data_IF_279172013781
#
_entry.id   IF_279172013781
#
_cell.length_a   1.000
_cell.length_b   1.000
_cell.length_c   1.000
_cell.angle_alpha   90.00
_cell.angle_beta   90.00
_cell.angle_gamma   90.00
#
_symmetry.space_group_name_H-M   'P 1'
#
loop_
_entity.id
_entity.type
_entity.pdbx_description
1 polymer ?
#
# COMPACT_ATOMS: atom_id res chain seq x y z
N UNK A 1 28.67 32.79 -7.43
CA UNK A 1 27.84 32.75 -5.79
C UNK A 1 26.41 31.97 -6.13
N UNK A 2 26.49 30.91 -5.19
CA UNK A 2 24.70 30.59 -5.35
C UNK A 2 24.50 31.17 -4.81
N UNK A 3 22.65 31.53 -5.13
CA UNK A 3 21.84 32.31 -4.24
C UNK A 3 20.96 32.01 -3.48
N UNK A 4 20.69 32.72 -2.11
CA UNK A 4 20.15 31.39 -1.13
C UNK A 4 19.00 31.52 -0.71
N UNK A 5 18.22 30.67 -0.52
CA UNK A 5 17.01 30.50 -0.28
C UNK A 5 16.57 30.97 1.17
N UNK A 6 15.48 31.90 0.86
CA UNK A 6 15.14 32.44 2.09
C UNK A 6 13.45 32.20 2.81
N UNK A 7 12.73 31.92 1.92
CA UNK A 7 11.78 30.75 2.27
C UNK A 7 11.30 29.62 1.49
N UNK A 8 10.62 28.64 1.96
CA UNK A 8 9.75 27.76 1.44
C UNK A 8 8.30 27.47 1.83
N UNK A 9 7.68 27.44 0.72
CA UNK A 9 6.43 27.34 0.82
C UNK A 9 6.09 26.00 0.38
N UNK A 10 4.89 25.53 1.02
CA UNK A 10 4.31 24.84 0.20
C UNK A 10 2.36 24.83 0.28
N UNK A 11 2.09 24.11 -0.69
CA UNK A 11 0.73 24.79 -1.42
C UNK A 11 0.22 23.02 -1.68
N UNK A 12 -1.48 23.13 -0.97
CA UNK A 12 -1.98 21.79 -1.57
C UNK A 12 -3.13 22.10 -2.69
N UNK A 13 -3.08 21.06 -3.33
CA UNK A 13 -4.33 21.14 -4.63
C UNK A 13 -4.58 22.45 -5.58
N UNK A 14 -5.21 22.84 -5.36
CA UNK A 14 -5.70 24.20 -6.27
C UNK A 14 -5.81 25.46 -4.93
N UNK A 15 -5.31 24.97 -3.94
CA UNK A 15 -5.35 26.48 -2.98
C UNK A 15 -4.18 27.31 -3.87
N UNK A 16 -4.30 28.64 -3.25
CA UNK A 16 -3.74 29.71 -3.78
C UNK A 16 -2.71 29.94 -2.29
N UNK A 17 -3.34 29.47 -1.28
CA UNK A 17 -3.03 29.96 0.53
C UNK A 17 -1.80 28.47 0.46
N UNK A 18 -0.45 29.03 1.19
CA UNK A 18 0.37 28.16 1.81
C UNK A 18 -0.29 27.04 3.21
N UNK A 19 -0.13 25.85 2.78
CA UNK A 19 -0.57 25.34 4.06
C UNK A 19 0.86 25.17 5.05
N UNK A 20 2.03 25.28 4.35
CA UNK A 20 3.46 25.12 5.47
C UNK A 20 4.24 26.17 5.14
N UNK A 21 5.08 26.51 5.63
CA UNK A 21 6.22 27.66 5.38
C UNK A 21 7.66 27.30 6.29
N UNK A 22 8.79 27.42 5.81
CA UNK A 22 10.00 28.10 6.30
C UNK A 22 10.71 28.72 5.89
N UNK A 23 10.76 29.21 7.11
CA UNK A 23 11.55 31.19 6.95
C UNK A 23 12.58 30.75 7.26
N UNK A 24 13.80 30.88 5.87
CA UNK A 24 15.25 30.18 6.58
C UNK A 24 16.06 32.04 6.69
N UNK A 25 15.35 33.22 6.39
CA UNK A 25 16.01 34.25 6.89
C UNK A 25 16.69 34.39 8.37
N UNK A 26 16.02 33.43 9.15
CA UNK A 26 16.56 33.69 10.99
C UNK A 26 17.29 32.47 10.88
N UNK A 27 18.73 32.84 11.92
CA UNK A 27 19.44 31.76 12.82
C UNK A 27 18.26 30.61 13.41
N UNK A 28 18.52 29.13 12.79
CA UNK A 28 17.50 27.77 13.30
C UNK A 28 16.50 28.09 12.65
N UNK A 29 15.93 28.45 11.57
CA UNK A 29 15.03 28.42 10.81
C UNK A 29 13.85 28.60 11.57
N UNK A 30 12.57 29.31 11.21
CA UNK A 30 11.37 28.85 11.46
C UNK A 30 10.07 28.30 10.59
N UNK A 31 9.26 27.05 11.24
CA UNK A 31 8.31 26.91 10.23
C UNK A 31 6.87 27.38 10.90
N UNK A 32 6.09 27.17 9.99
CA UNK A 32 4.69 27.03 10.37
C UNK A 32 3.77 25.96 9.43
N UNK A 33 2.72 25.49 10.14
CA UNK A 33 2.27 24.31 9.44
C UNK A 33 1.01 24.86 9.62
N UNK A 34 -0.44 24.49 8.93
CA UNK A 34 -1.89 24.44 8.75
C UNK A 34 -2.27 23.41 9.93
N UNK A 35 -2.70 23.33 10.78
CA UNK A 35 -3.56 22.60 11.77
C UNK A 35 -4.69 21.59 10.99
N UNK A 36 -5.20 22.34 10.36
CA UNK A 36 -7.02 21.96 9.39
C UNK A 36 -5.84 20.41 8.39
N UNK A 37 -4.64 20.93 8.07
CA UNK A 37 -4.17 20.45 6.59
C UNK A 37 -2.97 18.91 7.37
N UNK A 38 -2.07 19.93 7.73
CA UNK A 38 -0.95 18.47 8.60
C UNK A 38 -0.72 19.07 9.85
N UNK A 39 -0.72 19.78 10.30
CA UNK A 39 -0.63 20.38 11.78
C UNK A 39 0.86 20.01 12.01
N UNK A 40 1.47 19.32 13.18
CA UNK A 40 2.73 18.98 13.96
C UNK A 40 2.97 17.56 12.95
N UNK A 41 2.35 16.87 12.18
CA UNK A 41 2.45 16.20 10.81
C UNK A 41 3.42 16.64 10.10
N UNK A 42 4.15 17.57 9.95
CA UNK A 42 4.55 17.97 8.68
C UNK A 42 5.86 18.48 9.15
N UNK A 43 7.13 18.28 8.49
CA UNK A 43 8.52 18.90 9.30
C UNK A 43 9.25 18.75 8.24
N UNK A 44 9.79 19.93 8.22
CA UNK A 44 10.87 19.95 6.80
C UNK A 44 12.50 19.72 7.00
N UNK A 45 12.99 19.14 6.35
CA UNK A 45 14.31 18.40 6.42
C UNK A 45 15.24 18.83 6.13
N UNK A 46 15.74 19.67 6.11
CA UNK A 46 17.42 20.21 5.85
C UNK A 46 18.75 19.39 5.62
N UNK A 47 18.58 18.18 6.03
CA UNK A 47 19.38 17.44 6.31
C UNK A 47 19.55 16.40 5.59
N UNK A 48 18.54 16.15 4.36
CA UNK A 48 18.60 15.30 3.16
C UNK A 48 19.21 16.17 1.84
N UNK A 49 18.94 15.59 0.61
CA UNK A 49 19.76 15.83 -0.49
C UNK A 49 18.81 15.27 -1.78
N UNK A 50 17.70 16.14 -1.95
CA UNK A 50 17.12 17.53 -1.68
C UNK A 50 16.54 17.37 -0.24
N UNK A 51 16.31 18.66 0.25
CA UNK A 51 15.35 19.39 1.31
C UNK A 51 14.25 18.79 0.49
N UNK A 52 13.51 18.59 1.91
CA UNK A 52 12.06 17.53 1.74
C UNK A 52 11.04 17.39 3.03
N UNK A 53 9.80 17.83 2.59
CA UNK A 53 8.76 18.03 3.66
C UNK A 53 8.46 16.56 3.98
N UNK A 54 8.69 15.96 5.41
CA UNK A 54 8.39 14.74 5.80
C UNK A 54 7.16 15.16 6.29
N UNK A 55 6.00 13.99 6.00
CA UNK A 55 4.81 14.25 6.74
C UNK A 55 4.54 12.61 7.42
N UNK A 56 4.49 12.76 8.52
CA UNK A 56 4.18 11.14 9.61
C UNK A 56 3.49 11.72 11.16
N UNK A 57 2.08 10.32 10.57
CA UNK A 57 2.01 9.48 10.12
C UNK A 57 1.14 10.27 8.84
N UNK A 58 1.04 9.33 7.70
CA UNK A 58 0.12 8.96 6.33
C UNK A 58 -1.17 9.17 6.38
N UNK A 59 -2.08 9.49 6.06
CA UNK A 59 -3.59 9.16 5.88
C UNK A 59 -3.93 9.31 4.92
N UNK A 60 -5.07 8.15 4.52
CA UNK A 60 -5.77 7.99 2.82
C UNK A 60 -6.11 9.34 2.52
N UNK A 61 -6.56 10.82 3.41
CA UNK A 61 -6.88 11.72 2.98
C UNK A 61 -5.75 13.02 2.32
N UNK A 62 -4.02 12.34 2.83
CA UNK A 62 -3.25 13.14 2.08
C UNK A 62 -3.22 12.81 0.87
N UNK A 63 -3.41 12.09 0.31
CA UNK A 63 -3.46 12.22 -1.02
C UNK A 63 -4.20 13.44 -1.98
N UNK A 64 -2.85 13.91 -1.93
CA UNK A 64 -3.29 15.13 -3.54
C UNK A 64 -2.26 15.48 -4.13
N UNK A 65 -2.01 17.06 -4.77
CA UNK A 65 -1.34 17.53 -5.36
C UNK A 65 -0.36 18.53 -4.66
N UNK A 66 0.52 18.24 -4.56
CA UNK A 66 1.56 19.15 -3.65
C UNK A 66 2.54 19.88 -4.46
N UNK A 67 2.63 21.77 -4.24
CA UNK A 67 3.08 22.09 -4.59
C UNK A 67 4.66 23.18 -4.10
N UNK A 68 5.63 22.91 -4.30
CA UNK A 68 6.44 23.50 -3.55
C UNK A 68 7.02 24.75 -4.09
N UNK A 69 7.10 25.84 -3.08
CA UNK A 69 7.77 27.30 -4.20
C UNK A 69 8.87 27.54 -3.36
N UNK A 70 10.45 27.69 -3.78
CA UNK A 70 10.97 28.40 -2.97
C UNK A 70 11.66 29.87 -3.49
N UNK A 71 11.47 31.10 -2.58
CA UNK A 71 12.15 32.09 -2.85
C UNK A 71 13.28 32.57 -2.78
N UNK A 72 14.15 32.95 -3.62
CA UNK A 72 15.84 33.33 -3.35
C UNK A 72 15.99 34.87 -2.79
N UNK A 73 17.18 35.10 -2.55
CA UNK A 73 17.30 36.83 -2.01
C UNK A 73 17.16 37.45 -3.43
N UNK A 74 18.17 36.93 -4.30
CA UNK A 74 18.33 38.03 -5.93
C UNK A 74 17.52 37.28 -6.58
N UNK A 75 17.30 36.04 -7.18
CA UNK A 75 16.90 35.05 -8.10
C UNK A 75 15.40 34.56 -7.98
N UNK A 76 15.25 34.48 -9.15
CA UNK A 76 13.07 34.09 -9.57
C UNK A 76 13.52 33.40 -8.45
N UNK A 77 11.92 33.06 -7.85
CA UNK A 77 11.36 32.20 -7.43
C UNK A 77 11.17 30.52 -8.36
N UNK A 78 11.86 29.60 -7.42
CA UNK A 78 11.26 28.14 -8.06
C UNK A 78 10.34 27.15 -7.79
N UNK A 79 9.60 26.35 -8.34
CA UNK A 79 8.43 25.91 -7.96
C UNK A 79 8.68 24.70 -8.62
N UNK A 80 8.45 23.31 -7.63
CA UNK A 80 8.19 22.21 -8.20
C UNK A 80 6.61 21.41 -7.46
N UNK A 81 6.15 20.57 -8.55
CA UNK A 81 4.58 20.19 -8.35
C UNK A 81 5.32 18.36 -7.57
N UNK A 82 4.62 17.70 -7.09
CA UNK A 82 4.56 16.55 -6.47
C UNK A 82 2.98 15.67 -6.56
N UNK A 83 2.95 14.63 -7.01
CA UNK A 83 1.77 14.27 -6.83
C UNK A 83 1.85 12.85 -5.39
N UNK A 84 1.22 13.42 -4.71
CA UNK A 84 1.60 12.25 -3.34
C UNK A 84 0.29 10.98 -3.44
N UNK A 85 0.71 9.92 -4.08
CA UNK A 85 -0.45 8.68 -4.17
C UNK A 85 -0.12 7.66 -2.59
N UNK A 86 -1.48 7.74 -2.18
CA UNK A 86 -0.95 7.25 -0.74
C UNK A 86 -1.88 5.48 -0.88
N UNK A 87 -0.91 4.57 -0.22
CA UNK A 87 -0.80 3.15 -0.63
C UNK A 87 -1.67 3.02 0.57
N UNK A 88 -2.71 1.92 0.70
CA UNK A 88 -3.66 1.85 1.62
C UNK A 88 -3.33 0.04 1.54
N UNK A 89 -2.73 -0.79 2.45
CA UNK A 89 -3.43 -2.19 2.77
C UNK A 89 -4.43 -3.03 2.65
N UNK A 90 -4.59 -4.04 1.82
CA UNK A 90 -5.91 -4.82 1.90
C UNK A 90 -6.08 -5.38 3.45
N UNK A 91 -7.20 -5.53 3.52
CA UNK A 91 -7.69 -6.36 4.59
C UNK A 91 -6.66 -7.98 4.27
N UNK A 92 -6.32 -8.37 5.40
CA UNK A 92 -5.26 -9.78 5.59
C UNK A 92 -6.56 -10.99 4.93
N UNK A 93 -6.04 -11.94 4.26
CA UNK A 93 -6.42 -12.52 3.09
C UNK A 93 -7.56 -13.60 3.89
N UNK A 94 -9.02 -13.96 3.32
CA UNK A 94 -9.67 -15.47 4.00
C UNK A 94 -9.77 -16.40 2.71
N UNK A 95 -9.22 -17.74 3.41
CA UNK A 95 -9.38 -18.52 2.33
C UNK A 95 -10.77 -19.59 2.99
N UNK A 96 -11.76 -19.89 2.52
CA UNK A 96 -12.55 -20.91 2.65
C UNK A 96 -12.41 -21.94 1.42
N UNK A 97 -13.11 -23.08 2.65
CA UNK A 97 -13.52 -23.72 1.55
C UNK A 97 -14.35 -24.45 0.81
N UNK A 98 -15.43 -25.19 -0.27
CA UNK A 98 -16.63 -25.03 -1.03
C UNK A 98 -17.84 -25.48 -0.33
N UNK A 99 -17.77 -25.48 0.97
CA UNK A 99 -19.24 -24.86 2.05
C UNK A 99 -19.04 -23.81 2.47
N UNK A 100 -17.78 -22.80 2.22
CA UNK A 100 -17.50 -21.96 2.80
C UNK A 100 -17.14 -21.43 3.99
N UNK A 101 -16.58 -22.67 4.85
CA UNK A 101 -16.08 -22.55 5.91
C UNK A 101 -15.04 -22.06 6.22
N UNK A 102 -14.68 -20.69 6.65
CA UNK A 102 -13.51 -20.60 6.85
C UNK A 102 -12.17 -21.62 7.54
N UNK A 103 -11.03 -21.43 6.69
CA UNK A 103 -9.99 -22.65 6.92
C UNK A 103 -8.93 -21.85 7.53
N UNK A 104 -8.46 -22.29 8.73
CA UNK A 104 -7.55 -21.45 9.22
C UNK A 104 -6.39 -22.91 9.78
N UNK A 105 -4.97 -22.62 8.94
CA UNK A 105 -4.17 -23.56 9.03
C UNK A 105 -4.06 -24.94 8.47
N UNK A 106 -5.26 -25.91 8.19
CA UNK A 106 -5.07 -26.80 6.97
C UNK A 106 -6.53 -27.09 7.07
N UNK A 107 -6.63 -27.58 5.53
CA UNK A 107 -8.13 -27.73 4.71
C UNK A 107 -7.80 -29.14 4.58
N UNK A 108 -9.35 -29.68 4.94
CA UNK A 108 -9.57 -31.33 4.86
C UNK A 108 -10.46 -31.51 6.09
N UNK A 109 -10.31 -33.15 6.32
CA UNK A 109 -9.32 -34.07 5.70
C UNK A 109 -10.29 -34.15 4.14
N UNK A 110 -9.30 -34.47 2.90
CA UNK A 110 -9.72 -34.63 1.86
C UNK A 110 -9.22 -36.36 1.20
N UNK A 111 -9.78 -37.12 0.49
CA UNK A 111 -9.92 -38.47 0.41
C UNK A 111 -8.81 -38.36 -1.01
N UNK A 112 -7.92 -39.24 -1.47
CA UNK A 112 -6.98 -39.56 -2.58
C UNK A 112 -7.96 -39.94 -4.03
N UNK A 113 -7.37 -39.35 -4.89
CA UNK A 113 -8.05 -39.22 -5.91
C UNK A 113 -8.94 -37.75 -5.73
N UNK A 114 -9.20 -37.22 -5.10
CA UNK A 114 -10.57 -36.36 -4.37
C UNK A 114 -10.44 -35.20 -5.77
N UNK A 115 -10.97 -33.81 -4.69
CA UNK A 115 -11.19 -32.42 -5.66
C UNK A 115 -11.23 -31.69 -4.12
N UNK A 116 -10.40 -30.81 -4.42
CA UNK A 116 -10.33 -29.62 -3.72
C UNK A 116 -10.96 -28.21 -4.11
N UNK A 117 -11.55 -27.28 -3.61
CA UNK A 117 -12.08 -25.91 -3.98
C UNK A 117 -11.59 -25.17 -2.77
N UNK A 118 -10.87 -24.84 -3.02
CA UNK A 118 -10.25 -23.06 -1.65
C UNK A 118 -11.04 -21.84 -2.65
N UNK A 119 -11.26 -21.14 -1.87
CA UNK A 119 -11.42 -19.91 -2.52
C UNK A 119 -11.17 -18.49 -1.51
N UNK A 120 -9.82 -18.09 -1.75
CA UNK A 120 -9.26 -16.94 -1.04
C UNK A 120 -10.04 -15.53 -1.30
N UNK A 121 -10.38 -14.88 -0.27
CA UNK A 121 -11.03 -13.62 -0.52
C UNK A 121 -10.20 -12.08 0.21
N UNK A 122 -10.40 -11.13 -0.43
CA UNK A 122 -9.45 -10.13 0.61
C UNK A 122 -10.35 -8.22 0.06
N UNK A 123 -10.49 -7.62 1.20
CA UNK A 123 -11.33 -6.36 0.52
C UNK A 123 -10.59 -6.02 1.11
N UNK A 124 -11.14 -4.15 0.32
CA UNK A 124 -10.42 -2.69 0.37
C UNK A 124 -8.64 -3.04 -0.40
N UNK A 125 -7.98 -1.89 0.03
CA UNK A 125 -6.74 -1.62 -0.39
C UNK A 125 -6.89 -0.60 -1.38
N UNK A 126 -5.76 0.27 -1.62
CA UNK A 126 -5.53 1.23 -2.40
C UNK A 126 -4.33 0.99 -3.00
N UNK A 127 -3.86 0.77 -3.87
CA UNK A 127 -4.69 1.13 -5.12
C UNK A 127 -5.53 -0.67 -5.14
N UNK A 128 -6.76 -1.45 -5.72
CA UNK A 128 -6.70 -2.10 -5.34
C UNK A 128 -6.23 -3.77 -5.44
N UNK A 129 -5.98 -4.64 -4.67
CA UNK A 129 -5.39 -5.91 -4.76
C UNK A 129 -5.64 -6.74 -5.70
N UNK A 130 -4.85 -7.87 -6.07
CA UNK A 130 -4.86 -8.91 -6.93
C UNK A 130 -4.50 -10.16 -5.98
N UNK A 131 -4.94 -11.07 -6.15
CA UNK A 131 -4.60 -12.43 -5.51
C UNK A 131 -4.58 -13.34 -6.59
N UNK A 132 -3.10 -14.44 -5.54
CA UNK A 132 -2.46 -15.38 -6.31
C UNK A 132 -3.01 -16.36 -5.62
N UNK A 133 -2.45 -17.60 -6.17
CA UNK A 133 -2.16 -18.78 -5.48
C UNK A 133 -0.54 -19.06 -5.38
N UNK A 134 0.42 -19.25 -4.63
CA UNK A 134 1.54 -19.69 -4.67
C UNK A 134 1.65 -21.27 -4.34
N UNK A 135 2.39 -22.26 -4.70
CA UNK A 135 2.94 -23.42 -4.23
C UNK A 135 4.66 -23.20 -4.44
N UNK A 136 5.59 -23.91 -3.37
CA UNK A 136 6.87 -23.70 -3.52
C UNK A 136 7.50 -22.46 -4.17
N UNK A 137 7.28 -21.36 -3.66
CA UNK A 137 7.53 -20.31 -4.55
C UNK A 137 7.28 -20.13 -6.20
N UNK A 138 6.45 -20.93 -6.98
CA UNK A 138 5.45 -20.41 -8.13
C UNK A 138 4.00 -20.47 -7.81
N UNK A 139 3.44 -19.70 -8.85
CA UNK A 139 2.18 -19.10 -9.17
C UNK A 139 1.80 -20.39 -9.57
N UNK A 140 0.52 -20.99 -8.82
CA UNK A 140 -0.36 -22.04 -9.66
C UNK A 140 -1.62 -21.46 -10.21
N UNK A 141 -2.23 -20.29 -9.11
CA UNK A 141 -3.09 -19.44 -9.90
C UNK A 141 -3.59 -18.00 -9.78
N UNK A 142 -3.83 -17.45 -11.29
CA UNK A 142 -3.72 -16.14 -11.06
C UNK A 142 -4.80 -15.25 -11.11
N UNK A 143 -5.93 -16.45 -11.88
CA UNK A 143 -7.03 -15.54 -11.79
C UNK A 143 -7.81 -15.35 -11.03
N UNK A 144 -7.75 -14.43 -11.12
CA UNK A 144 -8.83 -13.69 -9.48
C UNK A 144 -10.06 -12.47 -10.46
N UNK A 145 -11.30 -12.63 -9.24
CA UNK A 145 -12.17 -11.67 -9.97
C UNK A 145 -12.72 -10.62 -9.03
N UNK A 146 -13.05 -9.22 -9.35
CA UNK A 146 -13.24 -8.10 -8.59
C UNK A 146 -14.98 -7.98 -8.55
N UNK A 147 -15.61 -7.99 -7.41
CA UNK A 147 -16.80 -7.77 -7.15
C UNK A 147 -17.29 -6.45 -7.09
N UNK A 148 -18.74 -6.05 -7.60
CA UNK A 148 -19.34 -4.87 -7.12
C UNK A 148 -18.71 -3.88 -5.63
N UNK A 149 -18.55 -4.38 -5.12
CA UNK A 149 -18.13 -4.02 -3.84
C UNK A 149 -16.28 -3.88 -3.24
N UNK A 150 -15.86 -3.88 -4.54
CA UNK A 150 -14.12 -4.30 -4.54
C UNK A 150 -13.45 -5.35 -3.35
N UNK A 151 -15.06 -6.64 -3.40
CA UNK A 151 -14.07 -7.56 -2.88
C UNK A 151 -13.16 -8.24 -4.10
N UNK A 152 -12.13 -8.99 -3.53
CA UNK A 152 -11.43 -9.37 -4.61
C UNK A 152 -11.06 -10.83 -4.28
N UNK A 153 -11.45 -11.60 -5.44
CA UNK A 153 -11.75 -13.35 -5.43
C UNK A 153 -10.68 -14.10 -6.20
N UNK A 154 -10.20 -15.17 -5.87
CA UNK A 154 -9.11 -16.57 -6.67
C UNK A 154 -9.72 -17.68 -6.28
N UNK A 155 -9.55 -18.30 -7.19
CA UNK A 155 -10.29 -19.83 -7.17
C UNK A 155 -9.21 -20.72 -7.31
N UNK A 156 -8.71 -21.18 -6.35
CA UNK A 156 -7.78 -22.69 -6.17
C UNK A 156 -8.82 -23.57 -6.42
N UNK A 157 -8.64 -24.55 -7.48
CA UNK A 157 -9.20 -26.09 -7.96
C UNK A 157 -7.92 -27.17 -8.24
N UNK A 158 -8.13 -27.99 -7.19
CA UNK A 158 -6.93 -28.77 -7.47
C UNK A 158 -7.86 -30.06 -7.36
N UNK A 159 -7.61 -31.06 -8.40
CA UNK A 159 -8.25 -32.16 -8.38
C UNK A 159 -7.48 -33.31 -8.48
N UNK A 160 -7.83 -34.74 -8.84
CA UNK A 160 -7.04 -35.73 -8.68
C UNK A 160 -6.08 -35.85 -7.55
N UNK A 161 -6.67 -35.83 -6.33
CA UNK A 161 -5.39 -35.72 -5.34
C UNK A 161 -4.44 -36.74 -5.13
N UNK A 162 -3.27 -36.34 -5.23
CA UNK A 162 -2.37 -37.48 -5.34
C UNK A 162 -1.74 -37.27 -3.76
N UNK A 163 -0.55 -38.09 -3.75
CA UNK A 163 -0.08 -38.39 -1.95
C UNK A 163 1.46 -37.14 -1.71
N UNK A 164 1.58 -36.58 -3.29
CA UNK A 164 2.45 -35.22 -2.93
C UNK A 164 1.92 -34.04 -2.58
N UNK A 165 0.39 -33.88 -2.74
CA UNK A 165 -0.26 -33.19 -2.10
C UNK A 165 -0.34 -32.93 -0.11
N UNK A 166 -0.14 -34.07 0.09
CA UNK A 166 -0.09 -34.18 1.76
C UNK A 166 0.89 -33.21 2.47
N UNK A 167 0.06 -32.45 3.06
CA UNK A 167 1.20 -31.28 4.02
C UNK A 167 1.13 -30.38 3.37
N UNK A 168 0.64 -30.26 1.52
CA UNK A 168 1.33 -29.18 0.90
C UNK A 168 0.98 -28.42 0.98
N UNK A 169 2.00 -27.04 0.88
CA UNK A 169 1.30 -25.35 1.18
C UNK A 169 1.24 -24.91 0.57
N UNK A 170 -0.38 -24.62 0.28
CA UNK A 170 -0.82 -23.46 -0.81
C UNK A 170 -0.97 -21.89 -0.06
N UNK A 171 -0.45 -20.79 -0.36
CA UNK A 171 -0.10 -19.55 0.21
C UNK A 171 -1.35 -18.88 -0.79
N UNK A 172 -2.39 -18.32 -0.40
CA UNK A 172 -2.75 -17.08 -0.97
C UNK A 172 -1.93 -15.88 -1.36
N UNK A 173 -1.90 -14.82 -1.65
CA UNK A 173 -1.11 -13.75 -1.95
C UNK A 173 -1.84 -12.80 -2.18
N UNK A 174 -1.81 -11.71 -1.53
CA UNK A 174 -2.24 -10.36 -1.68
C UNK A 174 -1.62 -9.06 -2.36
N UNK A 175 -1.50 -8.46 -3.18
CA UNK A 175 -0.68 -7.45 -3.41
C UNK A 175 -1.36 -6.62 -4.12
N UNK A 176 -1.06 -4.84 -3.75
CA UNK A 176 -1.77 -3.71 -4.14
C UNK A 176 -0.79 -2.54 -4.88
N UNK A 177 0.19 -3.12 -4.57
CA UNK A 177 1.82 -2.12 -4.64
C UNK A 177 2.72 -3.35 -4.51
N UNK A 178 3.94 -2.42 -5.55
CA UNK A 178 5.22 -3.32 -5.46
C UNK A 178 6.24 -2.35 -4.24
N UNK A 179 6.13 -2.02 -3.29
CA UNK A 179 6.60 -0.93 -2.13
C UNK A 179 6.55 -2.07 -1.14
N UNK A 180 5.11 -2.67 -0.52
CA UNK A 180 4.94 -2.74 0.59
C UNK A 180 4.82 -4.15 0.67
N UNK A 181 5.31 -5.25 1.31
CA UNK A 181 5.13 -6.74 1.41
C UNK A 181 3.63 -6.96 1.61
N UNK A 182 3.41 -8.15 0.38
CA UNK A 182 2.03 -8.31 0.26
C UNK A 182 1.70 -9.03 1.52
N UNK A 183 0.50 -9.34 1.68
CA UNK A 183 -0.27 -10.51 3.03
C UNK A 183 -0.43 -11.28 2.03
N UNK A 184 0.29 -12.57 3.10
CA UNK A 184 0.07 -14.24 2.49
C UNK A 184 -0.60 -14.60 3.57
N UNK A 185 -1.67 -15.59 3.04
CA UNK A 185 -2.94 -16.29 3.84
C UNK A 185 -2.39 -18.25 3.39
N UNK A 186 -1.51 -18.51 4.18
CA UNK A 186 -1.22 -19.87 3.84
C UNK A 186 -2.27 -20.86 4.45
N UNK A 187 -2.24 -22.22 4.27
CA UNK A 187 -3.11 -23.69 4.17
C UNK A 187 -2.54 -24.70 3.51
N UNK A 188 -2.52 -25.32 4.42
CA UNK A 188 -2.02 -26.46 4.18
C UNK A 188 -3.08 -27.69 3.42
N UNK A 189 -3.06 -28.54 2.90
CA UNK A 189 -3.78 -29.45 2.46
C UNK A 189 -3.81 -31.22 3.52
N UNK A 190 -4.86 -31.32 4.15
CA UNK A 190 -5.00 -32.32 4.54
C UNK A 190 -5.70 -33.68 4.18
N UNK A 191 -4.91 -35.18 4.01
CA UNK A 191 -5.55 -36.22 3.26
C UNK A 191 -5.75 -37.30 4.34
N UNK A 192 -6.70 -38.21 4.14
CA UNK A 192 -7.06 -39.27 4.91
C UNK A 192 -7.46 -40.69 3.73
#
# INVERSE_FOLDING_TARGET
>A
MADVAIIVLWYRGASPAPFYSYDLRQSGGRHWSDETVFGQRAQFDLRVNPPSLRVHPVRPADQDTYRCRVDYERGPSRTSTVHLAVIVPPSPAVVTDESGSVVEGSAGPYLEGGRVVLTCKTIGGRPSPTLVWVRDGRVVEDSYTVDHRGQVRNLLHLDNLSRDLLDAAFTCRATNNNITRPLDTTVTINMT
#
